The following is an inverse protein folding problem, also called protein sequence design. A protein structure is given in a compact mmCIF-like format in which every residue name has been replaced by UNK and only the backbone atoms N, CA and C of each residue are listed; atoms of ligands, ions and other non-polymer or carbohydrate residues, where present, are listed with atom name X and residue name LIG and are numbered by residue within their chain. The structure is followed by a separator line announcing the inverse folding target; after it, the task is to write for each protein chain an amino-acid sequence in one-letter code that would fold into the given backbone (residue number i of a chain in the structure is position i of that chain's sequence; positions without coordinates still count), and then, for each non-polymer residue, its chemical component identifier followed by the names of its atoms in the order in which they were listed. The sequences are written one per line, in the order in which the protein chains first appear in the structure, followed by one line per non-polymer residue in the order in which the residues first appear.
data_IF_081387307431
#
_entry.id   IF_081387307431
#
_cell.length_a   1.000
_cell.length_b   1.000
_cell.length_c   1.000
_cell.angle_alpha   90.00
_cell.angle_beta   90.00
_cell.angle_gamma   90.00
#
_symmetry.space_group_name_H-M   'P 1'
#
loop_
_entity.id
_entity.type
_entity.pdbx_description
1 polymer ?
#
# COMPACT_ATOMS: atom_id res chain seq x y z
N UNK A 1 14.62 6.56 -16.26
CA UNK A 1 14.29 4.70 -16.28
C UNK A 1 15.14 3.74 -15.86
N UNK A 2 16.49 3.93 -15.63
CA UNK A 2 17.46 2.86 -15.06
C UNK A 2 17.81 2.62 -13.72
N UNK A 3 17.84 3.98 -13.16
CA UNK A 3 17.60 4.05 -11.53
C UNK A 3 15.96 3.31 -11.10
N UNK A 4 15.07 3.72 -11.65
CA UNK A 4 14.14 2.69 -11.50
C UNK A 4 13.79 1.53 -11.77
N UNK A 5 14.60 0.90 -12.84
CA UNK A 5 14.85 -0.28 -13.05
C UNK A 5 15.58 -1.23 -11.59
N UNK A 6 16.65 -0.73 -11.18
CA UNK A 6 17.60 -0.76 -10.15
C UNK A 6 16.98 -0.58 -8.66
N UNK A 7 15.95 0.04 -8.92
CA UNK A 7 15.39 0.24 -7.05
C UNK A 7 14.44 -1.07 -7.39
N UNK A 8 13.46 -1.31 -8.42
CA UNK A 8 12.50 -2.35 -8.31
C UNK A 8 13.34 -3.72 -8.04
N UNK A 9 14.12 -4.03 -8.55
CA UNK A 9 15.02 -5.11 -8.62
C UNK A 9 15.67 -5.36 -7.23
N UNK A 10 16.01 -4.27 -6.70
CA UNK A 10 16.84 -4.05 -4.97
C UNK A 10 15.34 -4.87 -4.37
N UNK A 11 14.31 -3.84 -4.45
CA UNK A 11 13.16 -4.56 -3.93
C UNK A 11 12.54 -5.90 -3.55
N UNK A 12 12.32 -6.24 -4.60
CA UNK A 12 12.65 -7.83 -5.24
C UNK A 12 13.26 -8.78 -4.62
N UNK A 13 14.66 -8.56 -4.79
CA UNK A 13 15.65 -8.71 -4.13
C UNK A 13 15.39 -9.22 -2.58
N UNK A 14 15.63 -7.55 -2.16
CA UNK A 14 15.51 -8.03 -0.55
C UNK A 14 14.20 -8.39 -0.14
N UNK A 15 13.19 -8.36 -0.38
CA UNK A 15 11.54 -8.49 -0.05
C UNK A 15 11.60 -9.31 1.04
N UNK A 16 11.86 -10.50 0.70
CA UNK A 16 12.12 -12.13 1.74
C UNK A 16 13.20 -11.94 2.59
N UNK A 17 13.49 -10.94 3.07
CA UNK A 17 14.77 -10.82 4.04
C UNK A 17 14.36 -9.74 4.42
N UNK A 18 13.55 -8.97 4.28
CA UNK A 18 12.74 -7.53 4.55
C UNK A 18 11.15 -7.75 5.72
N UNK A 19 10.69 -9.10 5.29
CA UNK A 19 9.73 -10.11 5.75
C UNK A 19 10.23 -10.84 6.62
N UNK A 20 11.41 -10.91 6.64
CA UNK A 20 11.72 -12.20 7.56
C UNK A 20 12.44 -10.82 9.00
N UNK A 21 12.73 -9.45 9.32
CA UNK A 21 13.19 -8.72 10.13
C UNK A 21 12.31 -9.68 11.66
N UNK A 22 11.10 -9.97 11.35
CA UNK A 22 10.92 -10.38 12.82
C UNK A 22 11.46 -11.94 13.41
N UNK A 23 11.81 -12.37 12.55
CA UNK A 23 12.88 -13.90 12.85
C UNK A 23 13.81 -13.58 12.75
N UNK A 24 14.52 -12.96 12.46
CA UNK A 24 15.94 -11.99 13.01
C UNK A 24 16.33 -10.52 12.56
N UNK A 25 17.33 -10.38 13.31
CA UNK A 25 17.11 -8.64 13.47
C UNK A 25 18.69 -8.35 12.28
N UNK A 26 19.39 -9.27 11.97
CA UNK A 26 20.46 -9.59 10.81
C UNK A 26 19.87 -8.68 9.17
N UNK A 27 18.55 -9.31 9.18
CA UNK A 27 18.04 -8.67 7.97
C UNK A 27 17.51 -6.85 8.08
N UNK A 28 18.53 -6.45 8.71
CA UNK A 28 17.74 -4.99 9.10
C UNK A 28 18.47 -3.90 7.92
N UNK A 29 19.42 -4.31 6.94
CA UNK A 29 19.99 -3.45 6.24
C UNK A 29 19.21 -4.00 4.74
N UNK A 30 18.29 -5.54 4.66
CA UNK A 30 17.55 -5.10 3.80
C UNK A 30 15.79 -4.77 3.90
N UNK A 31 15.82 -4.73 5.23
CA UNK A 31 14.47 -3.47 5.81
C UNK A 31 14.89 -2.38 5.19
N UNK A 32 15.77 -1.95 5.56
CA UNK A 32 16.14 -0.60 4.93
C UNK A 32 16.55 -0.27 3.54
N UNK A 33 16.63 -1.10 3.06
CA UNK A 33 17.14 -1.22 1.61
C UNK A 33 15.58 -0.69 0.65
N UNK A 34 14.90 -1.89 1.08
CA UNK A 34 13.53 -2.20 0.65
C UNK A 34 12.42 -0.70 0.88
N UNK A 35 12.76 0.33 2.41
CA UNK A 35 12.22 1.21 1.99
C UNK A 35 12.49 2.62 1.75
N UNK A 36 14.10 2.39 1.55
CA UNK A 36 14.76 3.31 1.05
C UNK A 36 14.21 3.35 -0.50
N UNK A 37 14.38 2.13 -1.67
CA UNK A 37 14.37 1.90 -2.67
C UNK A 37 12.19 2.50 -3.01
N UNK A 38 12.07 1.83 -1.86
CA UNK A 38 9.98 2.03 -2.26
C UNK A 38 9.57 3.49 -2.14
N UNK A 39 10.26 4.25 -1.30
CA UNK A 39 10.02 5.87 -0.92
C UNK A 39 10.89 6.04 -2.46
N UNK A 40 11.88 6.00 -3.02
CA UNK A 40 12.27 6.47 -4.47
C UNK A 40 11.37 6.22 -4.87
N UNK A 41 10.90 5.41 -5.47
CA UNK A 41 9.95 4.61 -6.15
C UNK A 41 8.68 5.51 -6.60
N UNK A 42 8.10 5.83 -5.22
CA UNK A 42 6.84 6.14 -5.11
C UNK A 42 6.92 8.20 -5.24
N UNK A 43 8.02 8.35 -4.93
CA UNK A 43 8.61 10.14 -5.31
C UNK A 43 8.25 10.47 -6.63
N UNK A 44 8.22 9.53 -7.55
CA UNK A 44 7.71 9.56 -9.28
C UNK A 44 6.71 9.71 -9.51
N UNK A 45 5.72 9.27 -8.47
CA UNK A 45 4.04 10.04 -8.45
C UNK A 45 4.24 11.20 -8.12
N UNK A 46 4.92 11.82 -7.69
CA UNK A 46 5.11 13.70 -6.88
C UNK A 46 4.42 14.35 -8.40
N UNK A 47 3.70 15.28 -8.44
CA UNK A 47 3.33 16.20 -8.96
C UNK A 47 4.57 17.25 -9.40
N UNK A 48 5.40 17.30 -10.14
CA UNK A 48 6.89 17.81 -10.51
C UNK A 48 6.26 19.49 -10.47
N UNK A 49 6.64 20.56 -9.64
CA UNK A 49 6.29 22.03 -9.48
C UNK A 49 7.11 22.44 -10.87
N UNK A 50 8.42 21.53 -11.43
CA UNK A 50 9.03 21.80 -12.59
C UNK A 50 9.00 21.18 -13.73
N UNK A 51 8.11 22.02 -14.64
CA UNK A 51 7.48 21.46 -16.43
C UNK A 51 9.10 21.00 -17.02
N UNK A 52 9.96 19.96 -16.45
CA UNK A 52 10.59 19.14 -17.05
C UNK A 52 9.96 17.60 -17.66
N UNK A 53 9.71 17.88 -18.66
CA UNK A 53 9.54 16.84 -19.96
C UNK A 53 10.53 15.53 -19.20
N UNK A 54 10.02 14.92 -18.62
CA UNK A 54 10.09 13.49 -18.37
C UNK A 54 8.86 13.17 -18.31
N UNK A 55 8.44 12.19 -19.49
CA UNK A 55 7.20 11.68 -19.59
C UNK A 55 7.07 11.17 -18.27
N UNK A 56 6.15 11.39 -17.47
CA UNK A 56 5.85 11.03 -15.99
C UNK A 56 5.89 9.80 -15.81
N UNK A 57 6.84 8.82 -14.95
CA UNK A 57 7.01 7.47 -15.10
C UNK A 57 5.32 6.82 -14.57
N UNK A 58 4.56 7.70 -13.97
CA UNK A 58 3.01 7.50 -13.99
C UNK A 58 2.62 7.41 -15.07
N UNK A 59 2.97 7.88 -16.31
CA UNK A 59 2.34 8.06 -17.57
C UNK A 59 2.82 6.73 -18.16
N UNK A 60 3.69 6.54 -17.68
CA UNK A 60 4.45 5.00 -18.76
C UNK A 60 4.29 3.98 -17.86
N UNK A 61 3.83 3.83 -16.32
CA UNK A 61 2.70 2.48 -15.88
C UNK A 61 2.06 2.02 -16.30
N UNK A 62 2.27 1.54 -18.04
CA UNK A 62 1.43 0.66 -18.89
C UNK A 62 1.89 -0.64 -18.69
N UNK A 63 1.24 -1.35 -18.65
CA UNK A 63 2.45 -3.02 -19.28
C UNK A 63 3.12 -3.24 -17.43
N UNK A 64 4.34 -3.76 -18.40
CA UNK A 64 5.58 -4.89 -16.70
C UNK A 64 5.42 -3.69 -15.58
N UNK A 65 5.37 -2.38 -15.72
CA UNK A 65 5.02 -1.00 -14.50
C UNK A 65 4.13 -0.73 -13.79
N UNK A 66 3.37 -1.74 -13.67
CA UNK A 66 1.86 -1.44 -13.41
C UNK A 66 1.67 -1.40 -11.69
N UNK A 67 2.45 -2.59 -11.46
CA UNK A 67 2.30 -3.10 -9.78
C UNK A 67 3.57 -3.12 -9.45
N UNK A 68 4.60 -2.29 -10.09
CA UNK A 68 6.03 -1.87 -9.25
C UNK A 68 5.13 -0.71 -8.30
N UNK A 69 4.30 0.38 -8.76
CA UNK A 69 3.96 1.18 -7.56
C UNK A 69 3.46 0.85 -6.58
N UNK A 70 2.17 -0.15 -6.43
CA UNK A 70 1.85 -1.14 -5.55
C UNK A 70 2.81 -2.61 -5.19
N UNK A 71 4.18 -2.82 -5.32
CA UNK A 71 4.65 -2.84 -4.33
C UNK A 71 5.52 -2.35 -3.63
N UNK A 72 5.97 -0.84 -4.66
CA UNK A 72 6.18 0.08 -3.40
C UNK A 72 5.93 0.18 -1.89
N UNK A 73 4.52 1.21 -2.63
CA UNK A 73 3.38 1.25 -1.43
C UNK A 73 3.12 0.24 -0.39
N UNK A 74 3.15 -1.17 -0.64
CA UNK A 74 2.98 -1.88 0.24
C UNK A 74 4.02 -2.56 0.77
N UNK A 75 5.31 -2.09 0.65
CA UNK A 75 6.92 -2.21 1.25
C UNK A 75 6.90 -1.09 2.28
N UNK A 76 6.36 -0.04 2.07
CA UNK A 76 5.91 1.42 3.01
C UNK A 76 4.91 1.38 4.10
N UNK A 77 3.69 0.12 3.54
CA UNK A 77 2.95 -0.14 4.88
C UNK A 77 3.56 -0.99 5.18
N UNK A 78 4.07 -2.26 5.04
CA UNK A 78 4.66 -3.21 5.97
C UNK A 78 5.54 -3.07 6.67
N UNK A 79 6.42 -1.24 6.73
CA UNK A 79 7.15 -0.77 7.41
C UNK A 79 6.54 0.10 8.42
N UNK A 80 5.69 0.70 8.37
CA UNK A 80 4.35 1.47 8.81
C UNK A 80 3.53 0.66 9.90
N UNK A 81 3.52 -0.56 9.55
CA UNK A 81 2.88 -1.63 10.40
C UNK A 81 3.99 -1.98 11.39
N UNK A 82 5.20 -2.42 10.94
CA UNK A 82 6.45 -3.28 12.15
C UNK A 82 6.61 -2.19 12.66
N UNK A 83 7.10 -0.14 12.43
CA UNK A 83 6.74 0.41 13.53
C UNK A 83 5.62 0.50 14.76
N UNK A 84 4.78 0.66 14.21
CA UNK A 84 3.41 0.20 15.20
C UNK A 84 3.86 -1.25 15.72
N UNK A 85 3.96 -2.00 15.41
CA UNK A 85 4.74 -3.37 16.48
C UNK A 85 5.68 -2.69 17.33
N UNK A 86 6.35 -1.86 17.35
CA UNK A 86 7.79 -1.60 17.74
C UNK A 86 7.26 -0.65 18.85
N UNK A 87 6.16 -0.10 18.93
CA UNK A 87 5.96 1.18 19.49
C UNK A 87 5.12 0.65 20.89
N UNK A 88 4.51 -0.51 20.31
CA UNK A 88 3.45 -1.25 21.61
C UNK A 88 3.44 -2.02 22.33
N UNK A 89 5.71 -2.29 22.52
CA UNK A 89 6.11 -3.18 23.16
C UNK A 89 6.40 -2.24 23.73
N UNK A 90 5.93 -2.81 25.59
CA UNK A 90 5.83 -2.27 26.44
C UNK A 90 7.75 -2.25 27.35
N UNK A 91 7.79 -0.20 26.43
CA UNK A 91 9.16 -0.13 27.12
C UNK A 91 9.49 -0.30 28.77
N UNK A 92 10.09 -1.34 29.38
CA UNK A 92 10.07 -1.94 30.27
C UNK A 92 10.95 -1.11 31.39
N UNK A 93 11.51 0.15 30.76
CA UNK A 93 12.50 1.28 32.03
C UNK A 93 11.67 2.14 32.61
N UNK A 94 11.55 2.19 33.82
CA UNK A 94 11.22 3.59 34.00
C UNK A 94 12.26 4.77 34.04
N UNK A 95 12.58 5.09 32.66
CA UNK A 95 13.56 6.54 32.35
C UNK A 95 12.32 8.02 32.25
N UNK A 96 12.54 8.32 33.06
CA UNK A 96 11.85 9.92 33.23
C UNK A 96 11.89 10.71 31.67
N UNK A 97 10.62 11.85 31.78
CA UNK A 97 10.30 11.78 30.50
C UNK A 97 11.96 12.87 30.93
N UNK A 98 12.40 12.50 29.27
CA UNK A 98 13.46 12.99 28.92
C UNK A 98 12.82 13.98 27.78
N UNK A 99 13.69 15.14 27.57
CA UNK A 99 13.31 15.68 26.54
C UNK A 99 13.67 15.12 25.01
N UNK A 100 15.31 14.03 25.29
CA UNK A 100 15.32 13.54 24.14
C UNK A 100 14.90 12.39 23.45
N UNK A 101 13.52 11.95 24.65
CA UNK A 101 12.74 10.56 24.03
C UNK A 101 11.59 11.41 23.78
N UNK A 102 11.17 12.52 24.10
CA UNK A 102 9.98 13.32 23.12
C UNK A 102 10.42 13.44 21.56
N UNK A 103 11.81 14.03 21.67
CA UNK A 103 11.64 14.74 20.19
C UNK A 103 12.06 13.54 18.84
N UNK A 104 12.62 12.30 19.63
CA UNK A 104 12.84 11.14 18.60
C UNK A 104 10.96 10.97 18.61
N UNK A 105 10.71 10.58 19.61
CA UNK A 105 9.21 10.23 19.09
C UNK A 105 8.46 11.27 17.84
N UNK A 106 8.54 12.47 18.03
CA UNK A 106 7.87 13.78 17.32
C UNK A 106 8.92 13.29 15.52
N UNK A 107 10.18 12.59 15.57
CA UNK A 107 10.61 12.61 14.51
C UNK A 107 10.10 11.49 13.52
N UNK A 108 9.73 10.15 14.29
CA UNK A 108 9.32 9.28 14.02
C UNK A 108 7.80 9.20 13.65
N UNK A 109 7.18 10.01 14.27
CA UNK A 109 5.37 10.57 14.12
C UNK A 109 5.80 11.12 12.42
N UNK A 110 7.08 12.05 12.25
CA UNK A 110 6.56 12.99 10.83
C UNK A 110 7.37 12.03 10.21
N UNK A 111 8.06 11.36 10.22
CA UNK A 111 8.23 10.31 9.24
C UNK A 111 7.22 9.33 8.62
N UNK A 112 6.61 8.80 9.75
CA UNK A 112 5.29 8.03 9.49
C UNK A 112 4.10 8.98 8.63
N UNK A 113 3.87 10.04 8.98
CA UNK A 113 3.47 10.44 8.34
C UNK A 113 3.50 10.90 6.98
N UNK A 114 4.75 11.21 6.44
CA UNK A 114 5.20 11.32 5.47
C UNK A 114 5.24 9.90 4.96
N UNK A 115 4.98 8.75 5.31
CA UNK A 115 5.24 7.60 4.52
C UNK A 115 3.56 7.28 4.24
N UNK A 116 2.63 7.82 5.26
CA UNK A 116 1.34 7.95 5.47
C UNK A 116 0.53 8.42 3.78
N UNK A 117 1.30 9.72 4.07
CA UNK A 117 0.84 10.58 2.87
C UNK A 117 1.54 9.86 1.24
N UNK A 118 2.81 9.79 1.01
CA UNK A 118 3.42 8.59 0.03
C UNK A 118 2.14 7.62 -0.56
N UNK A 119 1.59 6.63 0.42
CA UNK A 119 0.91 5.88 0.44
C UNK A 119 -0.44 6.49 -0.21
N UNK A 120 -0.78 7.39 0.10
CA UNK A 120 -2.35 8.14 -0.02
C UNK A 120 -2.18 8.66 -1.32
N UNK A 121 -1.04 8.98 -1.54
CA UNK A 121 -0.86 9.53 -3.27
C UNK A 121 -0.61 8.56 -3.92
N UNK A 122 -0.23 8.04 -3.68
CA UNK A 122 -0.31 6.05 -4.45
C UNK A 122 -1.66 5.94 -4.64
N UNK A 123 -2.78 5.66 -3.99
CA UNK A 123 -3.93 5.23 -4.10
C UNK A 123 -4.14 6.33 -4.83
N UNK A 124 -4.38 7.70 -4.95
CA UNK A 124 -5.06 8.80 -6.03
C UNK A 124 -4.29 8.59 -7.26
N UNK A 125 -3.31 8.42 -7.33
CA UNK A 125 -2.69 7.67 -8.63
C UNK A 125 -3.00 6.44 -9.00
N UNK A 126 -3.67 5.35 -8.64
CA UNK A 126 -4.53 4.51 -8.87
C UNK A 126 -6.43 4.78 -8.68
N UNK A 127 -6.60 5.51 -8.76
CA UNK A 127 -7.65 6.08 -8.43
C UNK A 127 -8.07 7.36 -9.92
N UNK A 128 -7.02 8.07 -10.22
CA UNK A 128 -7.10 8.45 -11.33
C UNK A 128 -6.88 7.29 -12.77
N UNK A 129 -6.32 6.00 -12.37
CA UNK A 129 -6.71 5.52 -13.83
C UNK A 129 -7.43 4.31 -13.75
N UNK A 130 -8.39 4.43 -13.04
CA UNK A 130 -9.38 3.19 -12.75
C UNK A 130 -10.26 4.19 -13.98
N UNK A 131 -11.36 3.03 -14.89
CA UNK A 131 -12.16 3.59 -15.91
C UNK A 131 -13.54 2.55 -16.15
N UNK A 132 -14.24 3.01 -16.68
CA UNK A 132 -15.72 2.42 -16.31
C UNK A 132 -15.62 0.57 -16.53
N UNK A 133 -14.39 0.15 -16.98
CA UNK A 133 -14.26 -0.90 -17.57
C UNK A 133 -14.09 -1.54 -16.24
N UNK A 134 -13.71 -1.51 -14.79
CA UNK A 134 -13.32 -1.85 -13.48
C UNK A 134 -11.35 -1.78 -13.72
N UNK A 135 -11.17 -2.11 -15.20
CA UNK A 135 -9.52 -1.85 -14.80
C UNK A 135 -9.31 -0.93 -14.01
N UNK A 136 -8.23 -1.33 -13.26
CA UNK A 136 -7.31 -0.88 -11.75
C UNK A 136 -7.94 -0.79 -10.80
N UNK A 137 -9.29 -1.11 -10.81
CA UNK A 137 -10.11 -0.73 -9.10
C UNK A 137 -9.26 -2.21 -8.04
N UNK A 138 -8.64 -2.91 -8.43
CA UNK A 138 -8.09 -4.34 -7.91
C UNK A 138 -7.05 -3.42 -6.94
N UNK A 139 -5.70 -2.99 -7.38
CA UNK A 139 -4.57 -1.91 -6.84
C UNK A 139 -5.30 -1.26 -6.16
N UNK A 140 -6.31 -0.36 -6.67
CA UNK A 140 -7.15 1.01 -5.64
C UNK A 140 -7.52 0.55 -4.10
N UNK A 141 -8.49 -0.54 -4.41
CA UNK A 141 -9.31 -1.13 -3.45
C UNK A 141 -8.36 -1.89 -2.43
N UNK A 142 -7.18 -2.90 -2.75
CA UNK A 142 -6.28 -3.18 -2.10
C UNK A 142 -5.32 -2.67 -1.30
N UNK A 143 -4.75 -1.52 -1.89
CA UNK A 143 -3.96 -0.43 -1.27
C UNK A 143 -5.02 0.31 -0.39
N UNK A 144 -5.86 0.88 -0.76
CA UNK A 144 -7.12 1.33 0.57
C UNK A 144 -6.81 0.31 1.46
N UNK A 145 -7.34 -0.44 1.51
CA UNK A 145 -7.93 -1.44 2.73
C UNK A 145 -6.02 -1.87 3.80
N UNK A 146 -5.39 -2.16 2.92
CA UNK A 146 -3.77 -2.12 3.70
C UNK A 146 -3.71 -0.98 3.94
N UNK A 147 -4.13 0.48 3.74
CA UNK A 147 -3.81 1.65 4.30
C UNK A 147 -4.49 2.13 5.91
N UNK A 148 -5.60 1.29 5.29
CA UNK A 148 -6.57 1.88 6.36
C UNK A 148 -6.44 0.76 7.87
N UNK A 149 -5.96 -0.60 7.63
CA UNK A 149 -5.60 -1.58 8.08
C UNK A 149 -3.95 -1.10 9.38
N UNK A 150 -3.25 -0.36 8.36
CA UNK A 150 -2.02 0.09 9.09
C UNK A 150 -2.51 1.92 9.96
N UNK A 151 -3.58 2.47 9.26
CA UNK A 151 -3.88 3.67 10.12
C UNK A 151 -4.50 3.45 11.37
N UNK A 152 -5.16 2.08 11.39
CA UNK A 152 -5.88 1.62 12.77
C UNK A 152 -5.31 1.13 13.81
N UNK A 153 -3.99 0.29 13.17
CA UNK A 153 -2.93 -0.25 14.34
C UNK A 153 -1.90 1.08 14.43
N UNK A 154 -1.88 1.84 13.73
CA UNK A 154 -0.82 3.30 14.89
C UNK A 154 -1.74 4.06 15.33
N UNK A 155 -2.97 4.18 15.14
CA UNK A 155 -3.78 4.65 16.11
C UNK A 155 -4.50 3.73 17.50
N UNK A 156 -3.92 2.67 17.66
CA UNK A 156 -4.42 1.67 18.29
C UNK A 156 -6.14 1.16 18.21
N UNK A 157 -6.06 1.34 17.00
CA UNK A 157 -7.93 0.63 16.84
C UNK A 157 -7.65 -0.69 16.26
N UNK A 158 -9.22 -1.33 16.50
CA UNK A 158 -9.05 -2.53 15.74
C UNK A 158 -9.15 -2.31 14.20
N UNK A 159 -8.68 -3.37 13.70
CA UNK A 159 -8.16 -3.07 11.92
C UNK A 159 -9.15 -3.71 11.45
N UNK A 160 -9.96 -5.07 11.78
CA UNK A 160 -10.74 -5.74 11.59
C UNK A 160 -12.12 -4.75 11.24
N UNK A 161 -12.73 -3.90 12.41
CA UNK A 161 -13.90 -2.98 12.21
C UNK A 161 -13.81 -1.60 11.43
N UNK A 162 -12.09 -0.95 11.25
CA UNK A 162 -12.03 0.25 10.25
C UNK A 162 -11.80 -0.23 9.02
N UNK A 163 -11.38 -1.89 8.23
CA UNK A 163 -11.31 -2.04 7.40
C UNK A 163 -12.87 -2.69 6.45
N UNK A 164 -14.01 -2.75 7.56
CA UNK A 164 -14.99 -2.96 7.25
C UNK A 164 -15.95 -1.66 6.70
N UNK A 165 -15.71 -1.12 7.70
CA UNK A 165 -16.22 0.22 7.25
C UNK A 165 -15.45 1.17 5.79
N UNK A 166 -14.30 0.70 5.74
CA UNK A 166 -13.80 1.46 4.28
C UNK A 166 -14.00 0.51 3.23
N UNK A 167 -13.61 -0.54 3.26
CA UNK A 167 -14.39 -1.40 2.24
C UNK A 167 -15.94 -0.98 1.54
N UNK A 168 -16.77 -0.78 2.33
CA UNK A 168 -18.30 -0.47 2.17
C UNK A 168 -17.89 1.23 1.13
N UNK A 169 -16.67 1.88 1.80
CA UNK A 169 -17.01 3.35 1.30
C UNK A 169 -16.17 3.05 -0.51
N UNK A 170 -15.01 2.36 0.07
CA UNK A 170 -14.42 2.02 -1.31
C UNK A 170 -15.19 1.19 -2.50
N UNK A 171 -15.76 0.42 -2.16
CA UNK A 171 -16.94 -0.21 -3.25
C UNK A 171 -17.71 0.64 -3.25
N UNK A 172 -18.13 1.68 -3.10
CA UNK A 172 -18.78 2.76 -3.89
C UNK A 172 -18.32 3.67 -4.85
N UNK A 173 -17.12 4.04 -4.46
CA UNK A 173 -16.52 4.38 -4.84
C UNK A 173 -15.59 4.31 -6.35
N UNK A 174 -15.25 3.05 -6.85
CA UNK A 174 -15.33 2.17 -7.44
C UNK A 174 -16.58 1.81 -8.54
N UNK A 175 -17.63 1.85 -7.80
CA UNK A 175 -19.20 1.57 -8.59
C UNK A 175 -19.05 3.01 -9.47
N UNK A 176 -18.94 4.17 -8.47
CA UNK A 176 -19.20 5.36 -9.29
C UNK A 176 -18.35 5.79 -10.39
N UNK A 177 -16.88 5.12 -10.40
CA UNK A 177 -16.33 5.52 -11.30
C UNK A 177 -16.41 4.00 -12.63
N UNK A 178 -17.07 3.07 -12.00
CA UNK A 178 -17.62 2.42 -13.44
C UNK A 178 -18.33 2.92 -13.57
N UNK A 179 -19.26 3.59 -13.12
CA UNK A 179 -20.46 4.08 -13.61
C UNK A 179 -20.05 5.35 -14.89
N UNK A 180 -18.91 5.79 -14.55
CA UNK A 180 -18.37 6.96 -15.59
C UNK A 180 -18.30 8.22 -14.49
N UNK A 181 -18.36 8.15 -13.27
CA UNK A 181 -18.17 9.50 -12.93
C UNK A 181 -16.50 9.89 -12.54
N UNK A 182 -16.29 10.87 -13.26
CA UNK A 182 -14.58 10.80 -13.27
C UNK A 182 -13.80 10.88 -11.45
N UNK A 183 -13.09 10.39 -11.70
CA UNK A 183 -12.02 9.92 -10.09
C UNK A 183 -12.18 11.24 -9.36
N UNK A 184 -11.50 12.54 -9.98
CA UNK A 184 -11.38 13.88 -9.32
C UNK A 184 -12.96 13.99 -8.25
N UNK A 185 -14.35 13.58 -8.69
CA UNK A 185 -15.45 13.98 -8.13
C UNK A 185 -16.04 13.27 -7.07
N UNK A 186 -15.42 12.12 -7.19
CA UNK A 186 -15.51 10.53 -6.10
C UNK A 186 -14.84 11.21 -5.57
N UNK A 187 -13.65 11.54 -5.16
CA UNK A 187 -13.11 11.77 -4.53
C UNK A 187 -13.47 13.14 -3.48
N UNK A 188 -13.69 14.22 -3.75
CA UNK A 188 -14.34 15.08 -3.79
C UNK A 188 -15.30 15.01 -2.79
N UNK A 189 -16.16 14.12 -3.69
CA UNK A 189 -17.94 13.59 -2.75
C UNK A 189 -17.64 13.10 -1.28
N UNK A 190 -16.11 12.72 -1.06
CA UNK A 190 -15.68 12.03 -0.04
C UNK A 190 -15.17 13.12 0.94
N UNK A 191 -14.61 13.24 0.36
CA UNK A 191 -14.25 15.03 1.28
C UNK A 191 -15.08 15.74 2.24
N UNK A 192 -16.63 15.90 1.24
CA UNK A 192 -17.45 16.54 1.80
C UNK A 192 -18.62 16.01 2.87
N UNK A 193 -18.55 14.20 2.53
CA UNK A 193 -19.79 13.61 3.24
C UNK A 193 -19.14 13.15 4.46
N UNK A 194 -18.25 13.98 5.41
CA UNK A 194 -18.83 13.45 6.79
C UNK A 194 -20.35 13.71 7.55
N UNK A 195 -20.61 12.41 7.35
CA UNK A 195 -21.79 11.94 7.56
C UNK A 195 -22.16 12.00 9.54
N UNK A 196 -22.92 12.35 10.31
CA UNK A 196 -22.95 12.33 11.66
C UNK A 196 -23.41 10.77 11.68
N UNK A 197 -22.66 10.33 12.88
CA UNK A 197 -22.86 9.51 13.38
C UNK A 197 -24.39 9.18 14.22
N UNK A 198 -24.83 8.17 13.27
CA UNK A 198 -26.06 7.81 13.98
C UNK A 198 -26.52 6.33 14.50
N UNK A 199 -25.93 6.09 15.70
CA UNK A 199 -25.94 5.10 16.14
C UNK A 199 -26.93 3.77 15.94
N UNK A 200 -27.35 2.58 15.17
CA UNK A 200 -28.23 1.83 15.86
C UNK A 200 -27.87 0.35 15.65
N UNK A 201 -27.92 -0.07 17.45
CA UNK A 201 -27.01 -0.97 17.55
C UNK A 201 -27.90 -2.39 16.92
N UNK A 202 -26.84 -3.60 16.62
CA UNK A 202 -27.27 -5.08 16.94
C UNK A 202 -25.67 -5.42 17.31
N UNK A 203 -26.15 -7.11 18.21
CA UNK A 203 -25.43 -7.53 19.39
C UNK A 203 -24.25 -8.14 19.06
N UNK A 204 -23.62 -7.64 20.18
CA UNK A 204 -21.80 -7.53 20.19
C UNK A 204 -21.86 -9.67 20.19
N UNK A 205 -21.22 -10.12 19.30
CA UNK A 205 -20.17 -11.39 19.28
C UNK A 205 -19.23 -11.31 19.94
N UNK A 206 -19.10 -11.56 20.87
CA UNK A 206 -17.99 -11.83 21.66
C UNK A 206 -16.97 -13.17 20.99
N UNK A 207 -16.19 -12.96 19.99
CA UNK A 207 -15.10 -13.31 19.24
C UNK A 207 -13.51 -12.85 19.95
N UNK A 208 -13.23 -13.53 21.02
CA UNK A 208 -11.73 -13.67 21.50
C UNK A 208 -11.08 -14.50 20.52
N UNK A 209 -11.21 -13.57 19.46
CA UNK A 209 -9.37 -14.14 18.15
C UNK A 209 -8.60 -13.76 18.98
N UNK A 210 -7.54 -14.57 18.55
CA UNK A 210 -6.38 -14.67 19.14
C UNK A 210 -5.32 -13.50 17.99
N UNK A 211 -5.00 -12.62 18.71
CA UNK A 211 -3.51 -12.09 17.62
C UNK A 211 -3.56 -12.35 16.74
N UNK A 212 -3.71 -12.10 15.72
CA UNK A 212 -2.85 -13.11 14.62
C UNK A 212 -2.10 -12.44 14.14
N UNK A 213 -0.55 -13.28 14.78
CA UNK A 213 0.57 -12.87 14.30
C UNK A 213 1.10 -13.01 12.81
N UNK A 214 0.36 -11.73 12.61
CA UNK A 214 1.23 -11.49 10.87
C UNK A 214 2.45 -12.13 10.79
N UNK A 215 2.81 -13.06 10.21
CA UNK A 215 3.82 -13.60 10.01
C UNK A 215 4.49 -13.15 8.44
N UNK A 216 4.78 -11.72 8.69
CA UNK A 216 5.33 -11.35 6.92
C UNK A 216 6.36 -12.39 6.47
N UNK A 217 6.84 -13.50 7.03
CA UNK A 217 7.60 -14.56 6.40
C UNK A 217 7.03 -15.95 6.18
N UNK A 218 6.13 -15.72 6.17
CA UNK A 218 5.05 -16.83 5.99
C UNK A 218 4.01 -16.70 4.10
N UNK A 219 5.08 -15.55 3.80
CA UNK A 219 4.63 -14.50 2.29
C UNK A 219 5.79 -15.25 1.27
N UNK A 220 6.61 -15.75 1.81
CA UNK A 220 8.19 -16.19 1.21
C UNK A 220 7.91 -17.36 0.99
N UNK A 221 7.82 -17.73 -0.24
CA UNK A 221 8.53 -18.98 -1.10
C UNK A 221 7.22 -20.06 -1.22
N UNK A 222 6.53 -20.60 -0.54
CA UNK A 222 5.83 -21.83 -1.10
C UNK A 222 4.33 -21.91 -0.85
N UNK A 223 3.81 -20.14 -0.63
CA UNK A 223 2.71 -20.20 -0.56
C UNK A 223 1.46 -19.92 -1.75
N UNK A 224 0.23 -20.79 -1.78
CA UNK A 224 -0.11 -20.30 -3.26
C UNK A 224 -1.07 -18.87 -3.33
N UNK A 225 -0.77 -17.92 -2.26
CA UNK A 225 -0.70 -16.56 -2.17
C UNK A 225 0.80 -15.93 -2.16
N UNK A 226 1.44 -16.08 -3.23
CA UNK A 226 2.78 -15.69 -3.39
C UNK A 226 1.76 -14.01 -3.75
N UNK A 227 2.71 -12.70 -3.36
CA UNK A 227 1.79 -11.38 -3.50
C UNK A 227 2.15 -11.24 -5.14
N UNK A 228 3.22 -11.36 -5.60
CA UNK A 228 3.28 -11.84 -7.43
C UNK A 228 2.15 -12.39 -8.17
N UNK A 229 1.66 -13.72 -8.06
CA UNK A 229 1.27 -14.15 -8.13
C UNK A 229 -0.81 -13.60 -8.20
N UNK A 230 -0.65 -13.16 -7.46
CA UNK A 230 -1.88 -12.55 -6.95
C UNK A 230 -2.80 -11.50 -7.66
N UNK A 231 -1.49 -10.44 -8.38
CA UNK A 231 -2.40 -9.47 -9.37
C UNK A 231 -1.83 -10.00 -10.53
N UNK A 232 -0.51 -10.81 -10.96
CA UNK A 232 -0.63 -11.32 -12.33
C UNK A 232 -1.71 -11.68 -12.89
N UNK A 233 -2.31 -12.93 -13.01
CA UNK A 233 -3.22 -13.61 -13.46
C UNK A 233 -4.35 -13.03 -13.65
N UNK A 234 -4.93 -11.94 -13.51
CA UNK A 234 -6.12 -11.66 -14.09
C UNK A 234 -5.73 -10.15 -15.13
N UNK A 235 -4.64 -9.18 -15.18
CA UNK A 235 -4.50 -8.39 -15.65
C UNK A 235 -3.88 -8.72 -17.00
N UNK A 236 -3.29 -10.24 -17.25
CA UNK A 236 -2.76 -10.62 -18.52
C UNK A 236 -4.21 -11.33 -18.91
N UNK A 237 -4.74 -10.91 -19.90
CA UNK A 237 -5.89 -11.24 -21.00
C UNK A 237 -4.82 -12.50 -21.54
N UNK A 238 -5.02 -13.77 -21.11
CA UNK A 238 -4.03 -15.19 -21.63
C UNK A 238 -4.74 -15.48 -22.77
N UNK A 239 -5.46 -14.84 -23.74
CA UNK A 239 -6.21 -15.44 -24.51
C UNK A 239 -6.54 -14.41 -25.90
N UNK A 240 -6.51 -13.30 -26.17
CA UNK A 240 -6.42 -12.63 -26.82
C UNK A 240 -5.15 -11.63 -27.67
N UNK A 241 -3.92 -11.75 -27.22
CA UNK A 241 -3.21 -10.97 -27.62
C UNK A 241 -1.91 -11.50 -28.04
N UNK A 242 -2.01 -13.54 -28.16
CA UNK A 242 -0.74 -13.40 -29.24
C UNK A 242 -1.70 -14.22 -30.61
N UNK A 243 -2.21 -13.29 -31.37
CA UNK A 243 -2.56 -13.90 -32.47
C UNK A 243 -1.27 -14.55 -33.42
N UNK A 244 -1.65 -15.84 -33.55
CA UNK A 244 -1.29 -16.45 -34.10
C UNK A 244 0.02 -16.38 -35.80
N UNK A 245 -0.57 -15.28 -35.87
CA UNK A 245 0.08 -14.86 -37.40
C UNK A 245 1.59 -13.96 -37.04
N UNK A 246 1.82 -13.68 -35.87
CA UNK A 246 3.40 -13.00 -35.73
C UNK A 246 4.55 -13.74 -36.42
N UNK A 247 4.22 -15.28 -36.51
CA UNK A 247 5.83 -15.74 -36.76
C UNK A 247 5.54 -16.22 -38.52
N UNK A 248 4.22 -16.25 -39.22
CA UNK A 248 3.90 -16.44 -39.98
C UNK A 248 4.25 -16.30 -41.22
N UNK A 249 5.03 -14.46 -41.41
CA UNK A 249 5.59 -13.89 -42.36
C UNK A 249 6.70 -13.78 -42.62
N UNK A 250 7.77 -14.07 -41.85
CA UNK A 250 8.99 -14.06 -42.06
C UNK A 250 9.88 -15.57 -42.65
#
# INVERSE_FOLDING_TARGET
MLVFLMRRSLLVLNRPFALSILRTPKFSYSRKICLESALQMLSYLEPSTEAQALPQLAQLSGGMFRDEFLHAALTVCVELYLQSCEFSLPQSLPMGPSSTLTSFNDLVRSQQEVMLQAVQRTIDTFGNRMGPSGKGCKAFFFLTMVLASVKARINGQDPQKVIEQDVMVCMRQCEQVMRGTPWAAVRDQTGSSAIPTTATGLPSLDATAPVDTFDPASFGLDAPLDFGNLFDMADFGVSELWDRDFFASF
#
